data_IF_344421653758
#
_entry.id   IF_344421653758
#
_cell.length_a   1.000
_cell.length_b   1.000
_cell.length_c   1.000
_cell.angle_alpha   90.00
_cell.angle_beta   90.00
_cell.angle_gamma   90.00
#
_symmetry.space_group_name_H-M   'P 1'
#
loop_
_entity.id
_entity.type
_entity.pdbx_description
1 polymer ?
#
# COMPACT_ATOMS: atom_id res chain seq x y z
N UNK A 1 14.30 19.69 1.98
CA UNK A 1 13.33 19.41 3.01
C UNK A 1 12.58 17.98 2.47
N UNK A 2 12.28 17.07 3.33
CA UNK A 2 11.94 15.93 3.50
C UNK A 2 10.53 16.29 3.88
N UNK A 3 9.62 16.44 3.32
CA UNK A 3 7.92 16.08 3.36
C UNK A 3 7.53 15.01 4.33
N UNK A 4 7.01 15.15 5.30
CA UNK A 4 6.55 13.90 6.22
C UNK A 4 4.21 14.22 6.46
N UNK A 5 4.19 13.15 6.39
CA UNK A 5 2.40 13.12 6.81
C UNK A 5 2.72 12.17 8.53
N UNK A 6 2.01 13.35 9.45
CA UNK A 6 1.65 12.73 10.57
C UNK A 6 0.10 11.88 11.06
N UNK A 7 0.87 10.89 11.41
CA UNK A 7 -0.19 9.69 11.77
C UNK A 7 0.07 9.12 12.68
N UNK A 8 -1.34 8.29 13.02
CA UNK A 8 -1.27 7.37 14.48
C UNK A 8 -1.84 5.88 13.82
N UNK A 9 -1.15 4.76 14.11
CA UNK A 9 -1.54 3.57 13.95
C UNK A 9 -2.67 2.85 14.81
N UNK A 10 -3.41 1.93 14.15
CA UNK A 10 -4.17 1.19 14.76
C UNK A 10 -3.81 0.80 16.36
N UNK A 11 -2.58 0.36 16.95
CA UNK A 11 -2.03 0.38 17.91
C UNK A 11 -2.37 1.51 18.95
N UNK A 12 -2.59 3.00 18.34
CA UNK A 12 -2.56 3.89 19.07
C UNK A 12 -0.82 4.66 18.78
N UNK A 13 0.04 4.20 18.36
CA UNK A 13 1.43 4.49 18.05
C UNK A 13 1.53 5.74 17.36
N UNK A 14 2.10 6.76 17.36
CA UNK A 14 2.31 8.00 16.43
C UNK A 14 3.44 7.96 15.80
N UNK A 15 3.44 8.42 14.63
CA UNK A 15 4.79 8.50 13.61
C UNK A 15 4.54 9.54 12.44
N UNK A 16 6.03 9.96 12.01
CA UNK A 16 5.98 10.72 10.89
C UNK A 16 6.58 9.38 9.85
N UNK A 17 5.38 9.77 8.50
CA UNK A 17 5.64 8.97 7.66
C UNK A 17 6.70 10.05 6.36
N UNK A 18 7.62 9.38 6.03
CA UNK A 18 8.28 10.06 4.78
C UNK A 18 7.47 9.70 3.26
N UNK A 19 7.65 10.72 2.24
CA UNK A 19 6.69 10.49 1.25
C UNK A 19 7.88 10.14 0.52
N UNK A 20 7.01 8.62 -0.94
CA UNK A 20 7.71 7.95 -1.55
C UNK A 20 8.15 8.69 -2.68
N UNK A 21 9.27 8.16 -3.34
CA UNK A 21 9.99 9.03 -4.22
C UNK A 21 9.94 8.31 -5.46
N UNK A 22 9.42 9.14 -6.77
CA UNK A 22 9.76 8.79 -8.43
C UNK A 22 10.59 7.51 -8.17
N UNK A 23 11.82 7.98 -7.62
CA UNK A 23 12.95 6.70 -7.90
C UNK A 23 12.98 5.63 -7.00
N UNK A 24 11.97 5.87 -5.92
CA UNK A 24 11.84 4.71 -5.27
C UNK A 24 10.53 3.68 -5.80
N UNK A 25 9.72 4.53 -6.18
CA UNK A 25 8.60 3.90 -6.65
C UNK A 25 9.04 2.52 -7.84
N UNK A 26 9.69 3.66 -8.74
CA UNK A 26 10.34 2.62 -10.10
C UNK A 26 10.86 1.61 -9.67
N UNK A 27 11.61 1.16 -8.37
CA UNK A 27 11.87 0.19 -7.98
C UNK A 27 11.17 -0.87 -7.44
N UNK A 28 10.30 -0.50 -6.43
CA UNK A 28 8.84 -1.32 -6.18
C UNK A 28 8.43 -2.11 -7.17
N UNK A 29 8.00 -0.88 -8.79
CA UNK A 29 7.34 -1.59 -9.74
C UNK A 29 8.17 -2.76 -10.07
N UNK A 30 9.41 -2.27 -10.17
CA UNK A 30 10.30 -3.32 -11.23
C UNK A 30 10.06 -4.44 -10.47
N UNK A 31 9.92 -4.76 -9.06
CA UNK A 31 10.26 -6.45 -8.37
C UNK A 31 8.94 -6.44 -8.46
N UNK A 32 7.45 -5.54 -8.19
CA UNK A 32 6.27 -6.06 -8.75
C UNK A 32 5.81 -6.73 -10.41
N UNK A 33 6.83 -6.00 -11.26
CA UNK A 33 6.33 -6.40 -12.44
C UNK A 33 7.41 -7.74 -13.11
N UNK A 34 8.27 -7.97 -11.94
CA UNK A 34 9.33 -9.37 -12.01
C UNK A 34 8.69 -10.43 -10.90
N UNK A 35 7.23 -10.16 -10.38
CA UNK A 35 6.77 -10.77 -9.51
C UNK A 35 7.87 -11.53 -8.10
N UNK A 36 8.64 -10.08 -7.76
CA UNK A 36 9.39 -10.32 -6.79
C UNK A 36 8.66 -9.95 -5.24
N UNK A 37 7.72 -10.42 -4.79
CA UNK A 37 7.75 -9.87 -3.42
C UNK A 37 8.74 -10.04 -2.21
N UNK A 38 9.06 -10.62 -2.42
CA UNK A 38 10.28 -10.51 -1.50
C UNK A 38 10.99 -9.51 -1.35
N UNK A 39 11.48 -9.00 -2.63
CA UNK A 39 12.42 -7.72 -3.30
C UNK A 39 11.43 -6.55 -2.44
N UNK A 40 10.51 -6.55 -3.26
CA UNK A 40 9.47 -5.35 -2.89
C UNK A 40 9.55 -5.00 -1.29
N UNK A 41 8.91 -6.05 -0.56
CA UNK A 41 8.68 -5.61 1.00
C UNK A 41 10.01 -5.34 1.53
N UNK A 42 11.20 -6.26 1.30
CA UNK A 42 12.63 -5.65 1.94
C UNK A 42 12.57 -4.40 1.36
N UNK A 43 12.49 -3.74 0.00
CA UNK A 43 12.94 -2.49 -0.42
C UNK A 43 11.55 -1.56 0.64
N UNK A 44 10.41 -2.09 0.57
CA UNK A 44 9.36 -1.08 0.84
C UNK A 44 9.63 -0.95 2.28
N UNK A 45 9.98 -2.35 3.22
CA UNK A 45 9.90 -1.92 5.00
C UNK A 45 11.73 -0.63 4.90
N UNK A 46 12.44 -0.47 4.16
CA UNK A 46 13.80 -0.03 4.07
C UNK A 46 13.46 1.20 3.99
N UNK A 47 12.45 2.04 3.76
CA UNK A 47 11.91 2.72 3.10
C UNK A 47 11.10 3.58 4.23
N UNK A 48 10.23 2.84 5.36
CA UNK A 48 9.56 3.12 6.28
C UNK A 48 10.62 2.72 7.25
N UNK A 49 11.54 2.46 7.79
CA UNK A 49 12.48 2.06 8.81
C UNK A 49 13.39 3.64 8.37
N UNK A 50 13.60 4.49 7.93
CA UNK A 50 13.98 5.67 7.28
C UNK A 50 13.25 6.58 8.67
N UNK A 51 12.04 6.44 8.37
CA UNK A 51 10.97 7.08 9.19
C UNK A 51 10.40 6.80 10.30
N UNK A 52 10.04 5.55 10.48
CA UNK A 52 9.71 4.45 11.66
C UNK A 52 10.78 3.55 11.92
N UNK A 53 11.74 4.30 13.01
CA UNK A 53 13.43 3.56 13.64
C UNK A 53 12.74 1.92 14.09
N UNK A 54 11.40 1.88 14.51
CA UNK A 54 11.14 0.90 15.26
C UNK A 54 10.39 0.14 14.86
N UNK A 55 9.74 0.23 13.29
CA UNK A 55 9.10 -0.29 12.27
C UNK A 55 8.38 -1.76 12.27
N UNK A 56 10.03 -2.62 12.94
CA UNK A 56 9.86 -4.08 13.20
C UNK A 56 9.42 -4.18 14.11
N UNK A 57 9.45 -3.72 15.27
CA UNK A 57 8.64 -4.17 16.41
C UNK A 57 6.99 -3.72 16.41
N UNK A 58 6.59 -3.02 15.50
CA UNK A 58 5.37 -3.01 15.24
C UNK A 58 4.42 -4.30 14.71
N UNK A 59 2.96 -4.29 15.11
CA UNK A 59 2.44 -5.71 14.69
C UNK A 59 2.17 -5.57 13.20
N UNK A 60 1.54 -7.03 12.94
CA UNK A 60 1.50 -6.78 11.48
C UNK A 60 0.07 -6.12 10.52
N UNK A 61 -0.61 -5.78 11.57
CA UNK A 61 -1.60 -4.69 11.13
C UNK A 61 -1.69 -3.35 11.61
N UNK A 62 -0.46 -2.93 12.11
CA UNK A 62 0.07 -1.40 12.44
C UNK A 62 1.28 -1.39 10.83
N UNK A 63 1.88 -2.61 10.42
CA UNK A 63 2.70 -2.46 9.44
C UNK A 63 1.29 -2.49 8.17
N UNK A 64 0.70 -3.21 7.79
CA UNK A 64 -0.24 -3.36 7.05
C UNK A 64 -0.89 -1.94 6.58
N UNK A 65 -1.34 -1.21 8.03
CA UNK A 65 -1.99 0.21 7.63
C UNK A 65 -1.09 1.55 7.56
N UNK A 66 0.49 1.04 7.46
CA UNK A 66 1.76 2.07 7.26
C UNK A 66 1.99 1.88 5.77
N UNK A 67 2.17 0.72 5.07
CA UNK A 67 1.86 0.21 3.57
C UNK A 67 0.81 0.92 3.17
N UNK A 68 -0.76 0.74 3.39
CA UNK A 68 -1.09 1.60 2.70
C UNK A 68 -1.70 3.15 2.73
N UNK A 69 -1.20 3.50 3.86
CA UNK A 69 -0.87 4.78 3.87
C UNK A 69 0.49 5.44 2.86
N UNK A 70 1.31 4.93 2.95
CA UNK A 70 2.46 5.47 2.33
C UNK A 70 2.23 5.26 1.12
N UNK A 71 1.72 4.38 0.30
CA UNK A 71 0.88 4.51 -1.08
C UNK A 71 -0.20 5.65 -1.22
N UNK A 72 -1.13 5.62 -0.19
CA UNK A 72 -2.25 6.71 -0.16
C UNK A 72 -1.74 8.67 -0.24
N UNK A 73 -0.39 8.40 0.95
CA UNK A 73 -0.02 9.68 0.63
C UNK A 73 0.78 10.23 -0.40
N UNK A 74 2.16 8.85 -1.21
CA UNK A 74 2.47 9.79 -1.85
C UNK A 74 2.31 8.83 -3.29
N UNK A 75 1.06 8.34 -3.38
CA UNK A 75 0.70 7.59 -5.20
C UNK A 75 -0.46 7.83 -4.79
N UNK A 76 -1.36 7.70 -5.03
CA UNK A 76 -3.17 7.98 -5.16
C UNK A 76 -3.78 7.57 -4.04
N UNK A 77 -4.78 8.08 -4.04
CA UNK A 77 -5.98 7.96 -2.84
C UNK A 77 -6.79 6.88 -2.79
N UNK A 78 -6.91 6.30 -4.37
CA UNK A 78 -7.77 5.60 -4.69
C UNK A 78 -7.09 4.61 -5.74
N UNK A 79 -7.70 3.62 -5.78
CA UNK A 79 -7.29 2.26 -6.55
C UNK A 79 -8.84 1.63 -7.34
N UNK A 80 -8.52 0.96 -8.93
CA UNK A 80 -9.73 0.98 -9.56
C UNK A 80 -9.50 -0.25 -9.58
N UNK A 81 -10.44 -0.93 -8.82
CA UNK A 81 -10.85 -2.16 -8.55
C UNK A 81 -12.07 -3.03 -9.76
N UNK A 82 -11.11 -3.87 -10.90
CA UNK A 82 -11.73 -4.42 -11.98
C UNK A 82 -13.01 -5.85 -11.83
N UNK A 83 -14.01 -5.72 -11.44
CA UNK A 83 -14.45 -7.04 -11.08
C UNK A 83 -14.95 -7.51 -12.76
N UNK A 84 -14.93 -9.13 -12.09
CA UNK A 84 -15.19 -9.77 -13.92
C UNK A 84 -16.65 -9.57 -14.43
N UNK A 85 -17.49 -8.82 -13.88
CA UNK A 85 -18.54 -8.79 -14.68
C UNK A 85 -19.25 -6.95 -14.56
N UNK A 86 -18.44 -6.05 -14.06
CA UNK A 86 -18.50 -4.65 -13.90
C UNK A 86 -17.56 -3.92 -14.33
N UNK A 87 -17.76 -2.67 -14.77
CA UNK A 87 -17.01 -1.61 -14.63
C UNK A 87 -16.05 -1.28 -14.02
N UNK A 88 -14.84 -1.12 -13.77
CA UNK A 88 -14.04 -0.91 -12.85
C UNK A 88 -14.39 -0.01 -12.02
N UNK A 89 -14.52 -0.01 -10.81
CA UNK A 89 -14.80 0.70 -9.36
C UNK A 89 -13.65 1.18 -9.17
N UNK A 90 -13.70 2.77 -8.62
CA UNK A 90 -13.18 3.90 -8.43
C UNK A 90 -13.36 3.25 -6.62
N UNK A 91 -12.37 2.86 -5.74
CA UNK A 91 -12.58 2.20 -4.33
C UNK A 91 -11.53 3.49 -3.52
N UNK A 92 -12.14 4.45 -2.79
CA UNK A 92 -11.02 5.22 -1.62
C UNK A 92 -10.44 4.21 -1.20
N UNK A 93 -8.86 4.57 -0.83
CA UNK A 93 -8.25 3.74 0.45
C UNK A 93 -8.15 3.80 1.40
N UNK A 94 -9.10 5.03 2.08
CA UNK A 94 -9.73 5.45 3.45
C UNK A 94 -10.10 4.24 3.71
N UNK A 95 -11.12 3.50 2.97
CA UNK A 95 -12.14 2.65 3.69
C UNK A 95 -11.04 1.71 4.35
N UNK A 96 -10.12 1.09 3.23
CA UNK A 96 -8.96 0.02 4.13
C UNK A 96 -8.35 0.56 5.19
N UNK A 97 -7.88 2.20 5.25
CA UNK A 97 -7.16 2.46 6.17
C UNK A 97 -8.59 2.56 7.60
N UNK A 98 -9.09 3.31 7.19
CA UNK A 98 -10.94 3.23 8.34
C UNK A 98 -10.98 1.55 8.81
N UNK A 99 -10.83 0.37 7.56
CA UNK A 99 -11.22 -0.92 8.45
C UNK A 99 -10.12 -1.38 9.15
N UNK A 100 -8.86 -1.23 9.15
CA UNK A 100 -8.04 -1.32 9.96
C UNK A 100 -7.49 -1.22 11.07
N UNK A 101 -8.29 0.60 11.33
CA UNK A 101 -8.37 0.76 12.65
C UNK A 101 -9.40 0.92 13.49
N UNK A 102 -10.52 0.31 12.85
CA UNK A 102 -11.92 0.16 13.43
C UNK A 102 -11.93 -1.19 14.25
N UNK A 103 -11.94 -1.98 13.79
CA UNK A 103 -11.53 -3.41 13.82
C UNK A 103 -10.19 -4.21 14.38
N UNK A 104 -9.38 -2.85 15.44
CA UNK A 104 -8.57 -3.25 15.46
C UNK A 104 -8.55 -3.54 17.14
N UNK A 105 -7.71 -5.29 17.64
CA UNK A 105 -8.48 -5.53 18.98
C UNK A 105 -7.04 -4.97 19.42
N UNK A 106 -6.66 -4.42 20.41
CA UNK A 106 -6.12 -3.85 21.19
C UNK A 106 -5.87 -4.67 22.48
N UNK A 107 -6.46 -5.81 22.86
CA UNK A 107 -6.56 -7.15 23.63
C UNK A 107 -5.08 -7.44 23.60
N UNK A 108 -4.73 -8.24 24.81
CA UNK A 108 -3.36 -9.12 25.26
C UNK A 108 -4.38 -10.35 25.31
N UNK A 109 -4.36 -11.40 25.28
CA UNK A 109 -4.98 -12.61 25.73
C UNK A 109 -4.27 -13.62 26.63
N UNK A 110 -5.19 -14.36 27.15
CA UNK A 110 -4.17 -15.20 27.55
C UNK A 110 -4.64 -16.89 27.17
N UNK A 111 -3.64 -17.51 27.11
CA UNK A 111 -3.00 -19.01 26.22
C UNK A 111 -2.21 -19.53 26.71
N UNK A 112 -2.50 -21.11 26.32
CA UNK A 112 -1.78 -22.43 27.06
C UNK A 112 -0.74 -22.11 25.61
N UNK A 113 0.34 -22.88 25.62
CA UNK A 113 1.57 -22.55 24.47
C UNK A 113 1.98 -23.77 25.22
N UNK A 114 2.19 -25.09 24.16
CA UNK A 114 3.32 -26.14 24.54
C UNK A 114 2.99 -26.51 26.05
N UNK A 115 4.22 -26.12 26.76
CA UNK A 115 4.44 -26.87 27.90
C UNK A 115 4.30 -25.58 29.06
N UNK A 116 3.69 -24.01 28.46
CA UNK A 116 3.45 -23.26 29.57
C UNK A 116 2.22 -22.93 29.28
N UNK A 117 1.54 -22.66 30.62
CA UNK A 117 0.67 -22.77 31.00
C UNK A 117 -0.52 -21.01 31.54
N UNK A 118 0.72 -20.26 30.87
CA UNK A 118 0.53 -18.65 31.20
C UNK A 118 1.18 -17.85 30.09
N UNK A 119 0.62 -17.64 28.80
CA UNK A 119 0.85 -17.05 27.95
C UNK A 119 0.38 -15.97 27.78
N UNK A 120 0.75 -15.00 27.41
CA UNK A 120 0.23 -13.51 26.63
C UNK A 120 0.57 -13.99 25.20
N UNK A 121 -0.63 -13.19 24.31
CA UNK A 121 -0.76 -13.59 23.30
C UNK A 121 -1.42 -11.70 22.50
N UNK A 122 -0.48 -11.71 21.57
CA UNK A 122 -1.73 -10.26 20.84
C UNK A 122 -0.91 -11.02 19.19
N UNK A 123 -1.67 -9.50 18.62
CA UNK A 123 -0.78 -9.90 17.05
C UNK A 123 0.48 -10.27 16.94
N UNK A 124 0.93 -11.56 15.38
CA UNK A 124 2.16 -11.38 15.40
C UNK A 124 2.60 -9.83 15.04
N UNK A 125 3.89 -9.61 15.18
CA UNK A 125 4.96 -9.00 14.38
C UNK A 125 5.94 -9.19 13.46
N UNK A 126 6.17 -10.33 13.29
CA UNK A 126 6.61 -10.59 12.12
C UNK A 126 6.14 -11.36 10.84
N UNK A 127 6.68 -10.54 10.02
CA UNK A 127 6.12 -11.51 8.38
C UNK A 127 7.46 -12.18 8.13
N UNK A 128 7.22 -13.41 7.56
CA UNK A 128 8.48 -14.36 7.06
C UNK A 128 8.49 -14.04 5.49
N UNK A 129 9.50 -13.72 4.85
CA UNK A 129 9.54 -13.70 3.05
C UNK A 129 10.74 -14.43 2.79
N UNK A 130 10.09 -15.81 2.11
CA UNK A 130 10.94 -16.40 1.64
C UNK A 130 10.72 -16.94 0.15
N UNK A 131 12.07 -17.58 -0.92
CA UNK A 131 11.71 -18.11 -2.20
C UNK A 131 10.32 -17.23 -2.68
N UNK A 132 10.22 -15.60 -2.61
CA UNK A 132 9.10 -14.52 -2.79
C UNK A 132 7.80 -15.49 -2.42
N UNK A 133 7.71 -16.25 -1.32
CA UNK A 133 6.21 -16.54 -0.69
C UNK A 133 6.34 -15.41 0.58
N UNK A 134 5.07 -14.80 0.73
CA UNK A 134 4.89 -14.39 2.49
C UNK A 134 4.16 -15.24 3.26
N UNK A 135 4.26 -15.08 4.17
CA UNK A 135 4.04 -15.55 4.97
C UNK A 135 3.83 -15.18 6.65
N UNK A 136 3.18 -15.12 7.74
CA UNK A 136 3.13 -15.08 9.18
C UNK A 136 3.78 -15.86 9.84
N UNK A 137 4.81 -15.45 11.19
CA UNK A 137 5.35 -15.83 11.95
C UNK A 137 4.23 -15.69 12.85
N UNK A 138 3.26 -16.63 13.53
CA UNK A 138 2.58 -16.33 14.41
C UNK A 138 3.47 -16.70 15.67
N UNK A 139 4.66 -17.41 16.00
CA UNK A 139 5.27 -17.41 17.27
C UNK A 139 5.54 -15.75 17.93
N UNK A 140 5.62 -14.89 16.53
CA UNK A 140 5.97 -13.48 16.81
C UNK A 140 5.06 -12.54 17.54
N UNK A 141 3.53 -13.24 17.91
CA UNK A 141 2.36 -13.15 18.44
C UNK A 141 2.65 -13.34 20.49
N UNK A 142 3.24 -14.39 20.28
CA UNK A 142 3.55 -14.12 22.23
C UNK A 142 4.39 -13.28 22.55
N UNK A 143 4.06 -12.80 23.66
CA UNK A 143 4.90 -11.38 24.11
C UNK A 143 5.61 -11.98 25.71
N UNK A 144 4.25 -12.61 25.82
CA UNK A 144 5.09 -12.90 27.97
C UNK A 144 5.14 -14.61 27.83
N UNK A 145 5.66 -15.01 28.47
CA UNK A 145 5.42 -16.43 29.24
C UNK A 145 5.56 -16.32 30.50
N UNK A 146 4.45 -16.42 31.58
CA UNK A 146 4.78 -16.40 32.97
C UNK A 146 5.29 -15.23 33.50
N UNK A 147 4.88 -14.36 33.07
CA UNK A 147 5.73 -12.71 33.28
C UNK A 147 6.67 -12.38 33.28
N UNK A 148 7.21 -13.47 32.09
CA UNK A 148 8.42 -12.53 31.35
C UNK A 148 8.35 -12.60 30.35
N UNK A 149 8.52 -10.87 29.91
CA UNK A 149 8.46 -10.27 28.49
C UNK A 149 9.36 -11.27 27.46
N UNK A 150 9.44 -11.68 26.47
CA UNK A 150 9.74 -12.66 25.37
C UNK A 150 10.49 -11.11 24.55
N UNK A 151 12.41 -11.80 24.31
CA UNK A 151 12.74 -11.36 23.22
C UNK A 151 12.58 -11.71 22.25
N UNK A 152 13.18 -11.19 21.50
CA UNK A 152 12.94 -11.21 19.88
C UNK A 152 14.15 -12.85 19.32
N UNK A 153 14.69 -13.18 20.36
CA UNK A 153 15.60 -14.04 20.04
C UNK A 153 14.96 -15.45 20.79
N UNK A 154 14.48 -15.70 21.60
CA UNK A 154 13.60 -16.30 22.41
C UNK A 154 11.97 -16.54 21.95
N UNK A 155 11.42 -15.45 21.20
CA UNK A 155 10.43 -15.87 20.24
C UNK A 155 10.84 -16.55 18.83
N UNK A 156 11.97 -16.50 18.45
CA UNK A 156 12.71 -17.26 17.24
C UNK A 156 13.18 -18.50 17.38
N UNK A 157 13.55 -18.97 18.98
CA UNK A 157 13.88 -20.14 19.57
C UNK A 157 12.29 -20.76 19.56
N UNK A 158 11.49 -20.14 19.89
CA UNK A 158 10.24 -21.05 20.40
C UNK A 158 9.99 -21.16 18.95
N UNK A 159 9.84 -20.44 17.82
CA UNK A 159 9.42 -20.94 16.47
C UNK A 159 10.21 -22.57 15.90
N UNK A 160 11.51 -22.18 16.32
CA UNK A 160 12.44 -23.35 15.72
C UNK A 160 11.92 -24.63 16.14
N UNK A 161 11.76 -24.42 17.75
CA UNK A 161 11.74 -25.66 18.71
C UNK A 161 10.43 -26.19 19.05
N UNK A 162 9.56 -25.75 19.30
CA UNK A 162 8.34 -25.89 19.65
C UNK A 162 7.55 -27.12 18.32
N UNK A 163 6.66 -28.05 19.16
CA UNK A 163 5.96 -28.60 18.39
C UNK A 163 5.19 -28.37 16.76
N UNK A 164 5.55 -28.61 16.02
CA UNK A 164 4.06 -28.29 15.19
C UNK A 164 3.12 -28.37 15.44
N UNK A 165 2.39 -29.58 16.14
CA UNK A 165 0.94 -29.37 16.71
C UNK A 165 0.73 -27.84 17.76
N UNK A 166 1.60 -27.82 18.37
CA UNK A 166 1.63 -25.88 18.90
C UNK A 166 1.31 -24.94 18.53
N UNK A 167 2.41 -24.74 17.21
CA UNK A 167 2.95 -23.80 16.35
C UNK A 167 1.45 -24.07 15.78
N UNK A 168 0.69 -24.94 15.38
CA UNK A 168 -0.41 -24.78 14.42
C UNK A 168 -1.53 -24.42 15.10
N UNK A 169 -1.59 -25.10 16.50
CA UNK A 169 -2.86 -24.36 17.31
C UNK A 169 -2.49 -23.09 17.90
N UNK A 170 -1.75 -22.60 17.79
CA UNK A 170 -1.42 -21.03 18.13
C UNK A 170 -1.56 -20.06 16.68
N UNK A 171 -1.37 -20.68 16.01
CA UNK A 171 -2.29 -19.89 14.71
C UNK A 171 -3.29 -19.81 14.55
N UNK A 172 -4.28 -21.37 14.76
CA UNK A 172 -5.54 -21.09 14.52
C UNK A 172 -5.75 -20.22 16.19
N UNK A 173 -5.56 -20.36 17.49
CA UNK A 173 -6.21 -19.57 18.39
C UNK A 173 -5.84 -17.64 17.94
N UNK A 174 -4.81 -17.68 17.18
CA UNK A 174 -4.84 -16.48 16.97
C UNK A 174 -5.37 -15.62 15.63
N UNK A 175 -5.44 -16.52 14.83
CA UNK A 175 -6.41 -16.65 13.67
C UNK A 175 -7.89 -16.07 13.97
N UNK A 176 -8.36 -16.95 15.00
CA UNK A 176 -9.89 -17.22 15.40
C UNK A 176 -10.19 -15.85 16.48
N UNK A 177 -9.13 -15.09 17.50
CA UNK A 177 -9.34 -14.33 18.35
C UNK A 177 -8.99 -13.24 17.08
N UNK A 178 -8.40 -12.48 16.55
CA UNK A 178 -7.67 -11.72 16.08
C UNK A 178 -8.41 -11.36 14.19
N UNK A 179 -9.25 -12.41 14.13
CA UNK A 179 -9.53 -12.20 12.85
C UNK A 179 -10.36 -10.62 12.68
N UNK A 180 -10.27 -10.08 11.87
CA UNK A 180 -11.11 -8.86 11.29
C UNK A 180 -11.67 -9.06 9.56
N UNK A 181 -12.94 -8.56 9.55
CA UNK A 181 -13.25 -8.66 8.08
C UNK A 181 -12.71 -7.26 7.55
N UNK A 182 -12.00 -7.99 6.55
CA UNK A 182 -11.57 -6.60 5.78
C UNK A 182 -12.57 -6.74 4.19
N UNK A 183 -13.33 -5.90 3.96
CA UNK A 183 -13.90 -5.67 3.02
C UNK A 183 -13.94 -5.65 1.27
N UNK A 184 -12.05 -4.74 1.43
CA UNK A 184 -11.85 -4.35 0.21
C UNK A 184 -10.91 -5.32 -0.12
N UNK A 185 -10.13 -6.45 0.62
CA UNK A 185 -9.38 -7.49 0.34
C UNK A 185 -10.00 -8.74 -0.61
N UNK A 186 -11.27 -9.06 -0.30
CA UNK A 186 -12.44 -10.17 -1.07
C UNK A 186 -12.46 -8.98 -2.66
N UNK A 187 -12.48 -7.85 -2.44
CA UNK A 187 -12.68 -7.22 -3.78
C UNK A 187 -11.72 -6.68 -5.05
N UNK A 188 -10.97 -6.40 -3.99
CA UNK A 188 -9.16 -6.49 -4.78
C UNK A 188 -8.27 -7.62 -5.74
N UNK A 189 -8.98 -8.49 -4.60
CA UNK A 189 -8.56 -9.90 -5.59
C UNK A 189 -8.96 -10.75 -6.27
N UNK A 190 -10.20 -10.59 -6.96
CA UNK A 190 -11.44 -11.11 -7.37
C UNK A 190 -11.63 -12.97 -6.57
N UNK A 191 -10.84 -12.89 -5.32
CA UNK A 191 -10.65 -14.15 -4.93
C UNK A 191 -12.00 -14.60 -3.99
N UNK A 192 -12.81 -15.69 -4.29
CA UNK A 192 -14.18 -15.77 -4.21
C UNK A 192 -14.04 -16.37 -2.50
N UNK A 193 -12.63 -16.97 -2.09
CA UNK A 193 -12.80 -18.00 -0.89
C UNK A 193 -11.76 -17.66 0.11
N UNK A 194 -11.48 -15.96 0.40
CA UNK A 194 -10.85 -15.66 1.48
C UNK A 194 -11.96 -15.95 2.23
N UNK A 195 -11.24 -16.29 3.15
CA UNK A 195 -12.27 -16.71 4.70
C UNK A 195 -11.87 -14.75 5.34
N UNK A 196 -12.47 -14.02 5.76
CA UNK A 196 -12.53 -12.94 6.55
C UNK A 196 -11.65 -12.63 7.25
N UNK A 197 -10.20 -13.14 7.03
CA UNK A 197 -9.35 -12.93 8.52
C UNK A 197 -8.15 -12.41 7.93
N UNK A 198 -7.56 -11.21 8.73
CA UNK A 198 -7.01 -10.17 8.69
C UNK A 198 -5.28 -10.39 8.54
N UNK A 199 -5.49 -11.56 9.47
CA UNK A 199 -4.10 -12.63 9.62
C UNK A 199 -3.89 -13.20 8.68
N UNK A 200 -3.80 -12.98 7.59
CA UNK A 200 -3.70 -14.11 6.31
C UNK A 200 -2.94 -13.36 5.03
N UNK A 201 -1.52 -14.32 5.30
CA UNK A 201 -0.99 -13.80 3.91
C UNK A 201 -1.28 -12.99 3.02
N UNK A 202 -2.68 -13.31 2.26
CA UNK A 202 -3.32 -13.03 1.47
C UNK A 202 -3.61 -11.14 1.26
N UNK A 203 -3.30 -10.67 2.80
CA UNK A 203 -3.66 -9.14 3.23
C UNK A 203 -2.15 -8.64 2.55
N UNK A 204 -1.29 -9.42 2.53
CA UNK A 204 0.44 -8.47 2.23
C UNK A 204 0.47 -8.81 0.44
N UNK A 205 -0.09 -10.00 0.04
CA UNK A 205 -0.59 -9.84 -1.29
C UNK A 205 -1.33 -8.78 -1.88
N UNK A 206 -2.63 -8.71 -1.32
CA UNK A 206 -3.19 -7.60 -1.64
C UNK A 206 -2.75 -6.16 -1.26
N UNK A 207 -1.77 -5.78 -0.67
CA UNK A 207 -1.39 -4.63 -0.16
C UNK A 207 -0.08 -4.61 -1.64
N UNK A 208 0.43 -5.50 -1.92
CA UNK A 208 1.52 -5.41 -3.44
C UNK A 208 0.69 -5.05 -4.68
N UNK A 209 -0.26 -5.31 -4.55
CA UNK A 209 -1.33 -5.11 -5.82
C UNK A 209 -1.68 -4.09 -5.90
N UNK A 210 -1.96 -3.40 -4.53
CA UNK A 210 -2.70 -1.71 -4.65
C UNK A 210 -1.01 -0.98 -4.97
N UNK A 211 -0.14 -1.33 -5.24
CA UNK A 211 1.30 -0.82 -5.31
C UNK A 211 1.78 -1.06 -6.93
N UNK A 212 0.85 -2.65 -6.91
CA UNK A 212 1.44 -2.55 -8.44
C UNK A 212 0.89 -1.18 -10.09
N UNK A 213 1.66 -1.41 -10.85
CA UNK A 213 1.41 -0.91 -11.92
C UNK A 213 1.96 -0.97 -12.97
N UNK A 214 1.67 -0.56 -14.42
CA UNK A 214 2.67 -1.09 -15.35
C UNK A 214 4.28 -0.23 -15.54
N UNK A 215 5.29 -0.87 -15.19
CA UNK A 215 5.94 -0.27 -15.27
C UNK A 215 6.74 0.76 -16.70
N UNK A 216 6.28 0.45 -17.62
CA UNK A 216 6.33 0.65 -19.10
C UNK A 216 5.73 2.27 -19.16
N UNK A 217 4.14 2.40 -19.05
CA UNK A 217 3.48 3.10 -18.63
C UNK A 217 3.99 4.25 -17.85
N UNK A 218 4.34 3.83 -16.56
CA UNK A 218 4.94 4.88 -15.69
C UNK A 218 6.24 5.61 -16.21
N UNK A 219 7.14 5.09 -16.78
CA UNK A 219 8.48 5.66 -17.56
C UNK A 219 7.92 6.29 -18.65
N UNK A 220 7.15 5.97 -19.28
CA UNK A 220 6.14 7.07 -20.76
C UNK A 220 5.48 8.26 -19.90
N UNK A 221 4.97 7.91 -18.69
CA UNK A 221 4.72 9.29 -17.58
C UNK A 221 5.50 10.23 -17.61
N UNK A 222 6.72 9.89 -17.07
CA UNK A 222 7.88 10.57 -16.64
C UNK A 222 8.37 10.92 -17.66
N UNK A 223 8.46 10.25 -19.01
CA UNK A 223 9.40 11.25 -20.42
C UNK A 223 8.36 11.69 -20.76
N UNK A 224 6.98 11.74 -20.70
CA UNK A 224 5.87 13.16 -21.14
C UNK A 224 6.13 14.44 -19.79
N UNK A 225 6.55 14.02 -18.52
CA UNK A 225 6.64 15.19 -18.09
C UNK A 225 8.05 15.79 -18.34
N UNK A 226 8.84 15.12 -18.48
CA UNK A 226 9.74 15.80 -18.01
C UNK A 226 10.28 16.43 -19.84
N UNK A 227 9.64 16.02 -21.41
CA UNK A 227 9.54 16.64 -22.31
C UNK A 227 8.69 17.18 -23.00
N UNK A 228 7.19 17.87 -22.55
CA UNK A 228 6.36 18.66 -22.36
C UNK A 228 6.20 19.73 -21.54
N UNK A 229 6.54 19.43 -20.05
CA UNK A 229 6.56 20.29 -19.03
C UNK A 229 8.10 20.84 -18.70
N UNK A 230 8.92 20.31 -18.84
CA UNK A 230 10.45 20.67 -19.34
C UNK A 230 11.19 20.52 -17.63
N UNK A 231 10.57 19.74 -17.29
CA UNK A 231 11.02 19.19 -15.99
C UNK A 231 12.39 18.29 -16.08
N UNK A 232 13.77 18.56 -15.54
CA UNK A 232 14.53 18.10 -15.72
C UNK A 232 14.48 16.39 -14.68
N UNK A 233 14.90 15.59 -15.59
CA UNK A 233 15.06 14.29 -15.09
C UNK A 233 15.46 13.98 -13.25
N UNK A 234 16.53 14.46 -12.74
CA UNK A 234 17.46 14.67 -11.58
C UNK A 234 15.81 14.93 -10.62
N UNK A 235 15.20 16.00 -11.06
CA UNK A 235 14.51 16.97 -10.03
C UNK A 235 12.83 15.87 -10.19
N UNK A 236 12.77 15.45 -11.50
CA UNK A 236 11.41 14.71 -11.35
C UNK A 236 11.57 12.87 -10.59
N UNK A 237 12.78 12.65 -10.25
CA UNK A 237 12.82 11.23 -9.42
C UNK A 237 12.87 11.92 -8.22
N UNK A 238 13.28 13.01 -7.68
CA UNK A 238 13.01 13.62 -6.01
C UNK A 238 11.76 13.84 -5.93
N UNK A 239 10.76 14.20 -7.07
CA UNK A 239 9.40 13.99 -6.35
C UNK A 239 8.32 12.59 -5.82
N UNK A 240 7.29 13.26 -5.30
CA UNK A 240 6.41 11.86 -5.38
C UNK A 240 5.83 11.65 -6.59
N UNK A 241 5.22 10.64 -6.55
CA UNK A 241 4.21 10.16 -7.92
C UNK A 241 3.31 11.09 -8.14
N UNK A 242 2.74 11.78 -6.63
CA UNK A 242 1.58 12.69 -6.47
C UNK A 242 2.34 13.91 -7.12
N UNK A 243 3.29 14.69 -6.53
CA UNK A 243 3.43 16.12 -7.48
C UNK A 243 3.77 15.65 -8.77
N UNK A 244 4.43 14.90 -9.21
CA UNK A 244 4.15 14.65 -10.81
C UNK A 244 2.94 14.63 -11.56
N UNK A 245 2.19 13.98 -11.08
CA UNK A 245 0.57 13.42 -11.53
C UNK A 245 -0.31 14.55 -11.49
N UNK A 246 -0.06 15.65 -10.48
CA UNK A 246 -0.81 16.90 -10.45
C UNK A 246 0.41 18.30 -11.91
N UNK A 247 1.38 17.71 -11.55
CA UNK A 247 1.89 18.75 -12.96
C UNK A 247 1.41 18.20 -14.18
N UNK A 248 1.25 16.73 -14.46
CA UNK A 248 0.89 16.28 -15.85
C UNK A 248 -0.63 16.40 -16.27
N UNK A 249 -1.21 16.15 -15.51
CA UNK A 249 -2.86 16.99 -14.79
C UNK A 249 -3.05 18.24 -15.61
N UNK A 250 -2.02 19.20 -14.73
CA UNK A 250 -2.48 20.75 -15.04
C UNK A 250 -2.03 21.07 -16.34
N UNK A 251 -1.41 20.36 -17.05
CA UNK A 251 -0.59 20.28 -18.54
C UNK A 251 -1.82 20.19 -19.28
N UNK A 252 -2.26 18.88 -19.43
CA UNK A 252 -3.47 18.10 -19.69
C UNK A 252 -5.00 19.35 -20.04
N UNK A 253 -4.80 19.83 -19.05
CA UNK A 253 -5.91 21.09 -18.86
C UNK A 253 -5.91 22.30 -19.49
N UNK A 254 -4.46 22.68 -18.99
CA UNK A 254 -3.62 23.63 -19.68
C UNK A 254 -3.94 23.74 -21.47
N UNK A 255 -3.55 22.38 -22.50
CA UNK A 255 -3.80 21.91 -23.51
C UNK A 255 -5.38 21.74 -23.48
N UNK A 256 -5.80 21.30 -23.19
CA UNK A 256 -7.40 21.49 -23.37
C UNK A 256 -8.12 22.86 -23.59
N UNK A 257 -7.96 23.35 -22.60
CA UNK A 257 -8.40 24.97 -22.72
C UNK A 257 -8.17 25.62 -24.09
N UNK A 258 -6.48 25.66 -24.15
CA UNK A 258 -6.31 26.10 -25.78
C UNK A 258 -7.03 25.55 -26.51
N UNK A 259 -6.94 24.07 -27.18
CA UNK A 259 -7.60 23.58 -27.98
C UNK A 259 -9.39 24.19 -27.90
N UNK A 260 -9.79 24.46 -27.12
CA UNK A 260 -11.37 24.46 -27.07
C UNK A 260 -11.47 26.16 -27.34
N UNK A 261 -10.43 26.88 -27.03
CA UNK A 261 -10.11 28.51 -27.61
C UNK A 261 -9.99 28.44 -28.92
N UNK A 262 -9.28 28.06 -29.74
CA UNK A 262 -9.18 27.22 -30.84
C UNK A 262 -10.34 27.09 -31.35
N UNK A 263 -10.81 26.13 -31.51
CA UNK A 263 -12.17 26.14 -31.99
C UNK A 263 -13.21 26.53 -31.62
N UNK A 264 -13.47 27.57 -30.96
CA UNK A 264 -14.39 28.75 -31.02
C UNK A 264 -14.00 29.34 -31.83
N UNK A 265 -12.69 29.98 -31.76
CA UNK A 265 -12.09 30.91 -32.81
C UNK A 265 -12.69 30.42 -34.19
N UNK A 266 -12.01 29.17 -34.94
CA UNK A 266 -12.66 28.84 -36.07
C UNK A 266 -14.48 28.48 -36.01
N UNK A 267 -15.12 29.29 -35.13
CA UNK A 267 -16.60 28.96 -35.16
C UNK A 267 -16.62 30.01 -35.54
N UNK A 268 -16.67 31.35 -34.71
CA UNK A 268 -16.05 32.64 -35.42
C UNK A 268 -16.01 33.12 -36.41
N UNK A 269 -15.07 32.71 -37.30
CA UNK A 269 -14.87 32.81 -38.10
C UNK A 269 -15.79 32.55 -39.99
N UNK A 270 -16.86 31.70 -39.61
CA UNK A 270 -17.45 31.29 -40.62
C UNK A 270 -19.11 31.95 -40.93
N UNK A 271 -19.24 32.54 -39.31
CA UNK A 271 -20.25 33.34 -39.54
C UNK A 271 -19.56 34.92 -39.44
N UNK A 272 -18.82 35.52 -40.24
CA UNK A 272 -18.06 36.65 -40.21
C UNK A 272 -19.02 36.89 -41.98
N UNK A 273 -19.80 38.15 -41.54
CA UNK A 273 -20.54 38.42 -43.25
C UNK A 273 -19.84 38.69 -44.27
N UNK A 274 -18.36 38.72 -43.61
CA UNK A 274 -17.25 39.43 -44.99
C UNK A 274 -16.70 38.27 -45.57
N UNK A 275 -17.05 36.90 -45.41
CA UNK A 275 -17.01 35.53 -45.50
C UNK A 275 -17.65 35.23 -47.00
N UNK A 276 -19.30 35.51 -46.29
CA UNK A 276 -19.90 35.31 -47.79
C UNK A 276 -20.03 35.96 -48.79
N UNK A 277 -19.49 37.52 -48.91
CA UNK A 277 -18.82 38.17 -50.25
C UNK A 277 -17.72 37.58 -50.90
N UNK A 278 -16.90 36.95 -50.36
CA UNK A 278 -15.75 35.95 -50.87
C UNK A 278 -16.49 34.99 -51.64
N UNK A 279 -17.21 34.78 -51.49
CA UNK A 279 -18.12 33.44 -52.08
C UNK A 279 -18.75 33.34 -52.95
N UNK A 280 -19.13 34.61 -53.79
CA UNK A 280 -20.15 35.11 -54.62
C UNK A 280 -19.00 35.93 -55.74
N UNK A 281 -18.21 35.92 -55.60
CA UNK A 281 -17.56 36.45 -56.90
C UNK A 281 -16.41 35.85 -57.46
#
# INVERSE_FOLDING_TARGET
>A
MRYYNYLTTPSGKTCNLYELKNKDYIILLKFLNGENFEGFYKKLNSLIVESIPNFFELDIIDKAYLYVAYFYYSIKTSINIKAEKFDAVEVPLTILLDSLEENYNKNILDYKFYKWDDCKVSYPSRIILKDNNIDIDYTSGLKEISEHKLTTEEVRYISENAPLYDLNQLENFITNNFSQEIYVAKNIMGIKDIKDNMINPSLFYSIAYIYKDSLEHYYNLLYLVCHYIRVQWESLLEMTPVEMMILYNNFIEDKEAQNKKHSKNKTLNLNDPNVADMMMG
#
